data_IF_064386276915
#
_entry.id   IF_064386276915
#
_cell.length_a   1.000
_cell.length_b   1.000
_cell.length_c   1.000
_cell.angle_alpha   90.00
_cell.angle_beta   90.00
_cell.angle_gamma   90.00
#
_symmetry.space_group_name_H-M   'P 1'
#
loop_
_entity.id
_entity.type
_entity.pdbx_description
1 polymer ?
#
# COMPACT_ATOMS: atom_id res chain seq x y z
N UNK A 1 22.66 0.23 4.65
CA UNK A 1 21.16 0.31 3.39
C UNK A 1 20.68 0.94 4.53
N UNK A 2 19.40 2.04 4.38
CA UNK A 2 18.71 2.47 5.02
C UNK A 2 17.88 1.83 5.85
N UNK A 3 17.65 1.49 7.49
CA UNK A 3 16.77 0.83 7.89
C UNK A 3 15.48 0.74 7.07
N UNK A 4 14.97 2.16 7.06
CA UNK A 4 13.19 2.32 6.87
C UNK A 4 13.52 1.30 5.52
N UNK A 5 14.37 1.94 4.37
CA UNK A 5 14.11 0.79 2.78
C UNK A 5 14.01 -0.54 3.23
N UNK A 6 14.78 -1.30 4.05
CA UNK A 6 14.84 -2.50 4.69
C UNK A 6 13.79 -2.98 4.75
N UNK A 7 13.37 -2.30 5.78
CA UNK A 7 11.86 -2.71 6.48
C UNK A 7 10.75 -3.01 6.01
N UNK A 8 11.12 -1.52 4.85
CA UNK A 8 9.40 -1.59 3.92
C UNK A 8 9.99 -2.79 2.68
N UNK A 9 10.72 -3.08 2.38
CA UNK A 9 11.04 -4.14 1.25
C UNK A 9 11.10 -5.48 2.05
N UNK A 10 11.22 -5.43 2.96
CA UNK A 10 11.04 -6.98 3.74
C UNK A 10 9.44 -6.94 4.00
N UNK A 11 8.87 -6.13 4.27
CA UNK A 11 7.19 -6.39 4.65
C UNK A 11 6.38 -6.06 3.31
N UNK A 12 6.97 -5.67 2.16
CA UNK A 12 6.52 -5.82 0.48
C UNK A 12 6.80 -7.30 -0.24
N UNK A 13 8.32 -8.41 0.12
CA UNK A 13 8.08 -9.29 -0.36
C UNK A 13 7.30 -10.10 0.90
N UNK A 14 7.43 -10.14 1.99
CA UNK A 14 6.83 -11.16 2.84
C UNK A 14 5.00 -11.41 2.38
N UNK A 15 4.32 -9.72 2.67
CA UNK A 15 3.19 -9.57 2.49
C UNK A 15 3.01 -10.36 0.51
N UNK A 16 3.77 -9.58 0.12
CA UNK A 16 3.59 -9.90 -1.64
C UNK A 16 3.70 -11.60 -1.66
N UNK A 17 4.77 -12.33 -1.54
CA UNK A 17 4.08 -13.65 -0.80
C UNK A 17 3.18 -14.29 -0.76
N UNK A 18 3.05 -13.73 0.52
CA UNK A 18 1.30 -14.54 1.33
C UNK A 18 0.00 -14.08 0.23
N UNK A 19 -0.10 -12.80 -0.62
CA UNK A 19 -0.82 -12.09 -1.06
C UNK A 19 -0.94 -13.47 -2.33
N UNK A 20 0.12 -13.47 -2.83
CA UNK A 20 0.18 -14.88 -4.03
C UNK A 20 -0.20 -16.14 -4.04
N UNK A 21 -0.24 -16.39 -2.73
CA UNK A 21 -0.48 -17.69 -2.30
C UNK A 21 -2.14 -18.13 -1.88
N UNK A 22 -2.28 -16.58 -1.15
CA UNK A 22 -3.44 -16.64 -1.00
C UNK A 22 -4.90 -16.68 -2.58
N UNK A 23 -4.12 -15.94 -3.17
CA UNK A 23 -4.79 -15.61 -4.38
C UNK A 23 -4.41 -17.10 -5.33
N UNK A 24 -3.31 -17.74 -5.12
CA UNK A 24 -3.59 -18.89 -6.28
C UNK A 24 -4.99 -19.84 -4.99
N UNK A 25 -5.37 -19.57 -3.92
CA UNK A 25 -6.24 -20.71 -3.58
C UNK A 25 -7.49 -19.92 -3.72
N UNK A 26 -7.89 -19.02 -3.56
CA UNK A 26 -9.25 -18.44 -3.79
C UNK A 26 -9.28 -17.61 -4.78
N UNK A 27 -8.66 -16.69 -5.17
CA UNK A 27 -8.57 -16.13 -6.27
C UNK A 27 -8.73 -15.00 -6.11
N UNK A 28 -8.44 -13.25 -6.82
CA UNK A 28 -8.68 -12.46 -6.71
C UNK A 28 -9.94 -11.93 -6.26
N UNK A 29 -11.40 -12.45 -6.85
CA UNK A 29 -12.55 -12.16 -6.23
C UNK A 29 -13.35 -13.07 -5.07
N UNK A 30 -12.01 -13.98 -4.72
CA UNK A 30 -12.70 -14.60 -3.73
C UNK A 30 -12.46 -14.17 -2.27
N UNK A 31 -10.92 -13.41 -2.35
CA UNK A 31 -10.44 -12.55 -1.15
C UNK A 31 -12.11 -11.62 -0.87
N UNK A 32 -12.63 -10.90 -1.70
CA UNK A 32 -13.78 -10.21 -1.76
C UNK A 32 -14.59 -10.90 -0.92
N UNK A 33 -15.39 -12.08 -2.14
CA UNK A 33 -16.23 -12.98 -1.09
C UNK A 33 -16.34 -13.23 0.26
N UNK A 34 -15.01 -13.38 0.34
CA UNK A 34 -14.59 -13.79 1.58
C UNK A 34 -14.46 -13.07 2.80
N UNK A 35 -14.15 -11.41 2.51
CA UNK A 35 -14.35 -10.48 2.88
C UNK A 35 -15.58 -9.86 3.18
N UNK A 36 -17.25 -10.13 2.79
CA UNK A 36 -18.28 -10.37 2.97
C UNK A 36 -19.06 -11.63 3.20
N UNK A 37 -18.18 -12.49 3.85
CA UNK A 37 -18.97 -13.44 3.68
C UNK A 37 -19.66 -13.70 5.45
N UNK A 38 -19.47 -12.34 6.65
CA UNK A 38 -20.25 -12.53 7.41
C UNK A 38 -19.70 -11.09 8.47
N UNK A 39 -20.64 -10.56 9.05
CA UNK A 39 -20.08 -9.26 9.73
C UNK A 39 -19.34 -9.37 9.93
N UNK A 40 -18.27 -10.05 11.21
CA UNK A 40 -16.91 -9.83 11.13
C UNK A 40 -15.88 -9.57 10.20
N UNK A 41 -16.04 -10.55 9.20
CA UNK A 41 -15.02 -10.09 7.74
C UNK A 41 -15.14 -9.16 7.36
N UNK A 42 -16.65 -8.82 7.21
CA UNK A 42 -17.12 -7.20 6.60
C UNK A 42 -16.36 -6.03 7.22
N UNK A 43 -16.64 -5.86 8.63
CA UNK A 43 -15.74 -5.08 9.19
C UNK A 43 -14.49 -5.06 8.78
N UNK A 44 -13.50 -5.83 8.84
CA UNK A 44 -12.47 -5.73 8.72
C UNK A 44 -12.01 -5.29 7.14
N UNK A 45 -13.05 -6.04 6.28
CA UNK A 45 -13.31 -5.25 4.70
C UNK A 45 -12.99 -3.54 4.85
N UNK A 46 -14.68 -2.94 5.75
CA UNK A 46 -14.94 -1.66 5.67
C UNK A 46 -13.12 -1.14 6.33
N UNK A 47 -12.99 -1.80 7.60
CA UNK A 47 -11.42 -0.91 7.81
C UNK A 47 -10.49 -0.64 7.07
N UNK A 48 -9.96 -1.82 6.54
CA UNK A 48 -9.06 -1.87 5.09
C UNK A 48 -9.31 -0.93 4.19
N UNK A 49 -10.77 -0.99 3.95
CA UNK A 49 -10.73 0.50 2.64
C UNK A 49 -11.11 2.01 3.30
N UNK A 50 -11.36 2.04 4.86
CA UNK A 50 -11.17 3.37 5.11
C UNK A 50 -10.06 3.59 5.46
N UNK A 51 -8.80 2.68 5.47
CA UNK A 51 -7.33 3.11 5.97
C UNK A 51 -6.70 3.21 4.90
N UNK A 52 -7.05 2.40 3.57
CA UNK A 52 -6.52 2.48 2.16
C UNK A 52 -7.03 4.07 1.60
N UNK A 53 -8.52 4.67 2.05
CA UNK A 53 -9.05 5.84 1.57
C UNK A 53 -7.71 7.23 2.43
N UNK A 54 -7.33 6.94 3.27
CA UNK A 54 -6.90 7.69 4.35
C UNK A 54 -5.22 7.94 3.48
N UNK A 55 -4.69 7.14 3.52
CA UNK A 55 -3.45 6.60 2.70
C UNK A 55 -3.56 7.30 1.69
N UNK A 56 -4.06 6.90 0.85
CA UNK A 56 -4.38 7.61 -0.33
C UNK A 56 -4.69 8.91 -0.73
N UNK A 57 -5.10 9.93 0.25
CA UNK A 57 -5.22 11.47 0.87
C UNK A 57 -3.96 11.51 1.02
N UNK A 58 -3.08 10.41 1.82
CA UNK A 58 -1.83 11.20 2.74
C UNK A 58 -0.63 11.15 1.22
N UNK A 59 -0.98 9.95 0.49
CA UNK A 59 0.36 9.91 -0.57
C UNK A 59 -0.15 10.98 -0.89
N UNK A 60 -1.53 11.34 -1.92
CA UNK A 60 -1.79 12.34 -3.04
C UNK A 60 -0.91 13.98 -2.37
N UNK A 61 -1.05 14.15 -1.52
CA UNK A 61 -0.83 15.21 -0.40
C UNK A 61 1.01 15.29 -0.28
N UNK A 62 1.43 14.18 0.11
CA UNK A 62 3.05 14.32 0.21
C UNK A 62 3.60 14.34 -0.71
N UNK A 63 2.82 13.68 -1.78
CA UNK A 63 3.83 13.16 -2.99
C UNK A 63 3.82 14.45 -3.97
N UNK A 64 2.83 15.38 -3.52
CA UNK A 64 2.42 16.81 -4.67
C UNK A 64 3.62 17.83 -3.90
N UNK A 65 4.39 17.82 -2.71
CA UNK A 65 5.07 18.37 -2.02
C UNK A 65 6.43 17.95 -2.41
N UNK A 66 6.80 16.73 -2.64
CA UNK A 66 8.14 16.30 -3.13
C UNK A 66 8.08 16.24 -4.73
N UNK A 67 7.16 16.83 -5.14
CA UNK A 67 7.25 16.64 -7.17
C UNK A 67 7.01 15.04 -7.45
N UNK A 68 6.08 14.30 -6.86
CA UNK A 68 6.37 13.09 -7.28
C UNK A 68 5.08 13.29 -7.74
N UNK A 69 4.64 12.12 -8.73
CA UNK A 69 3.41 11.74 -9.24
C UNK A 69 2.56 11.25 -8.54
N UNK A 70 1.84 10.57 -7.60
CA UNK A 70 1.15 10.14 -6.30
C UNK A 70 0.08 8.72 -7.43
N UNK A 71 -0.58 9.52 -8.67
CA UNK A 71 -1.10 8.27 -9.70
C UNK A 71 -1.13 6.80 -9.54
N UNK A 72 0.29 6.85 -9.91
CA UNK A 72 0.58 5.04 -9.73
C UNK A 72 0.19 4.10 -8.70
N UNK A 73 0.74 5.31 -7.31
CA UNK A 73 0.58 4.43 -6.17
C UNK A 73 -1.03 4.16 -5.79
N UNK A 74 -1.73 5.67 -5.66
CA UNK A 74 -3.14 5.38 -5.60
C UNK A 74 -3.87 4.39 -6.56
N UNK A 75 -3.53 4.12 -7.87
CA UNK A 75 -4.07 3.19 -8.23
C UNK A 75 -3.90 1.95 -8.33
N UNK A 76 -2.68 1.27 -7.73
CA UNK A 76 -2.24 0.24 -6.93
C UNK A 76 -3.18 0.04 -5.81
N UNK A 77 -3.77 1.08 -5.00
CA UNK A 77 -3.84 0.63 -3.39
C UNK A 77 -5.31 0.86 -3.80
N UNK A 78 -5.87 1.11 -4.67
CA UNK A 78 -7.29 0.85 -4.80
C UNK A 78 -7.78 -0.57 -5.45
N UNK A 79 -6.52 -0.82 -6.09
CA UNK A 79 -6.38 -2.38 -7.14
C UNK A 79 -6.09 -3.54 -6.31
N UNK A 80 -4.86 -3.33 -4.82
CA UNK A 80 -4.22 -4.09 -4.52
C UNK A 80 -3.85 -3.92 -2.92
N UNK A 81 -4.90 -2.32 -1.98
CA UNK A 81 -4.77 -1.94 -0.95
C UNK A 81 -3.25 -1.43 -0.62
N UNK A 82 -2.59 -2.35 0.25
CA UNK A 82 -1.45 -1.80 1.07
C UNK A 82 -0.03 -2.22 0.07
N UNK A 83 -0.01 -2.21 -1.07
CA UNK A 83 0.93 -2.65 -2.15
C UNK A 83 1.35 -1.14 -2.40
N UNK A 84 0.18 -0.07 -3.13
CA UNK A 84 0.28 1.27 -3.33
C UNK A 84 1.24 2.06 -2.26
N UNK A 85 1.01 2.44 -0.73
CA UNK A 85 1.40 2.91 -0.27
C UNK A 85 2.94 2.22 0.17
N UNK A 86 3.19 1.17 0.34
CA UNK A 86 3.98 0.34 0.44
C UNK A 86 5.19 0.67 -0.44
N UNK A 87 5.03 0.96 -1.86
CA UNK A 87 5.63 1.15 -3.04
C UNK A 87 6.28 2.71 -2.79
N UNK A 88 5.24 3.54 -2.61
CA UNK A 88 5.24 4.81 -1.84
C UNK A 88 6.26 5.36 -1.44
N UNK A 89 5.88 4.46 -0.14
CA UNK A 89 7.41 4.63 1.01
C UNK A 89 8.30 4.31 0.33
N UNK A 90 8.41 3.27 -0.55
CA UNK A 90 9.75 2.48 -0.42
C UNK A 90 10.34 3.49 -1.91
N UNK A 91 9.65 4.49 -2.63
CA UNK A 91 10.26 5.39 -3.18
C UNK A 91 10.66 6.31 -2.81
N UNK A 92 10.17 6.78 -1.51
CA UNK A 92 9.85 8.35 -1.22
C UNK A 92 11.20 8.01 0.01
N UNK A 93 11.94 6.92 0.44
CA UNK A 93 12.96 6.67 1.39
C UNK A 93 14.26 6.31 0.71
N UNK A 94 14.10 6.44 -1.36
CA UNK A 94 14.84 6.17 -1.56
C UNK A 94 15.65 7.38 -2.79
N UNK A 95 14.29 8.19 -2.30
CA UNK A 95 15.20 9.91 -2.90
C UNK A 95 15.48 10.28 -1.82
N UNK A 96 16.88 10.64 -1.71
CA UNK A 96 17.20 11.62 -0.35
C UNK A 96 16.97 12.78 -0.24
N UNK A 97 16.68 13.48 0.66
CA UNK A 97 16.17 14.82 1.45
C UNK A 97 17.04 15.69 0.45
N UNK A 98 16.23 16.10 -0.76
CA UNK A 98 16.92 17.17 -1.14
C UNK A 98 17.77 18.19 0.26
N UNK A 99 18.77 18.26 0.67
CA UNK A 99 19.25 19.32 1.41
C UNK A 99 18.98 21.07 1.01
N UNK A 100 18.38 21.57 1.81
CA UNK A 100 17.58 22.97 0.96
C UNK A 100 19.21 23.54 1.38
N UNK A 101 19.47 24.59 -0.25
CA UNK A 101 20.42 24.61 -0.07
C UNK A 101 19.60 26.14 -0.05
N UNK A 102 20.00 26.99 1.15
CA UNK A 102 19.62 27.93 1.52
C UNK A 102 20.90 28.38 2.39
#
# INVERSE_FOLDING_TARGET
MNLKIVVTLAVLVVFGAFSLVAMSEVGYLGIWLGGVSGWGQAQILADLIVACLLLMVWIVLDARRLGLNPWPFVLITLLAGSFGPLLYLLLRFMKKPQALVT
#
